data_IF_941636903683
#
_entry.id   IF_941636903683
#
_cell.length_a   1.000
_cell.length_b   1.000
_cell.length_c   1.000
_cell.angle_alpha   90.00
_cell.angle_beta   90.00
_cell.angle_gamma   90.00
#
_symmetry.space_group_name_H-M   'P 1'
#
loop_
_entity.id
_entity.type
_entity.pdbx_description
1 polymer ?
#
# COMPACT_ATOMS: atom_id res chain seq x y z
N UNK A 1 -5.35 -2.20 7.54
CA UNK A 1 -4.79 -1.94 6.58
C UNK A 1 -3.65 -2.15 6.12
N UNK A 2 -3.19 -2.94 5.06
CA UNK A 2 -1.78 -2.82 4.26
C UNK A 2 -1.63 -1.82 3.46
N UNK A 3 -0.57 -1.02 3.53
CA UNK A 3 -0.31 0.24 2.51
C UNK A 3 1.21 -0.49 1.14
N UNK A 4 0.76 -1.06 0.60
CA UNK A 4 2.30 -1.65 -0.20
C UNK A 4 2.74 -0.59 -1.50
N UNK A 5 2.91 0.51 -0.86
CA UNK A 5 3.52 2.20 -1.48
C UNK A 5 5.07 2.35 -0.90
N UNK A 6 5.85 1.70 0.08
CA UNK A 6 7.13 1.68 0.24
C UNK A 6 7.91 1.48 -0.15
N UNK A 7 8.99 2.14 -0.70
CA UNK A 7 10.10 1.45 -1.37
C UNK A 7 11.69 2.16 -0.75
N UNK A 8 12.33 1.00 -1.71
CA UNK A 8 13.80 1.10 -1.17
C UNK A 8 14.93 1.36 -2.45
N UNK A 9 15.53 2.82 -2.63
CA UNK A 9 16.79 2.80 -3.71
C UNK A 9 17.34 1.21 -4.22
N UNK A 10 17.67 0.60 -3.09
CA UNK A 10 18.13 -1.11 -3.44
C UNK A 10 17.36 -2.00 -3.86
N UNK A 11 16.00 -1.65 -4.04
CA UNK A 11 14.87 -2.82 -4.28
C UNK A 11 14.15 -2.18 -5.66
N UNK A 12 13.77 -0.90 -5.27
CA UNK A 12 12.94 -0.18 -5.84
C UNK A 12 13.41 0.98 -6.85
N UNK A 13 14.27 1.57 -6.91
CA UNK A 13 15.36 1.83 -7.48
C UNK A 13 15.48 3.38 -7.06
N UNK A 14 14.55 3.88 -5.77
CA UNK A 14 14.34 5.20 -5.53
C UNK A 14 13.69 4.81 -4.47
N UNK A 15 13.97 6.05 -3.19
CA UNK A 15 12.75 5.90 -2.01
C UNK A 15 11.28 6.51 -2.69
N UNK A 16 10.23 5.25 -2.27
CA UNK A 16 8.71 5.90 -2.29
C UNK A 16 8.33 5.62 -0.73
N UNK A 17 7.31 6.73 -1.03
CA UNK A 17 6.69 7.34 0.48
C UNK A 17 7.74 7.32 1.71
N UNK A 18 8.39 6.90 2.36
CA UNK A 18 9.60 7.36 3.16
C UNK A 18 10.00 9.21 2.63
N UNK A 19 10.45 8.95 1.55
CA UNK A 19 10.99 10.30 1.20
C UNK A 19 9.71 11.54 0.47
N UNK A 20 8.36 11.34 1.48
CA UNK A 20 7.39 12.30 1.24
C UNK A 20 7.25 13.23 1.58
N UNK A 21 7.15 14.33 0.30
CA UNK A 21 7.10 15.55 0.48
C UNK A 21 6.32 16.63 1.46
N UNK A 22 6.86 17.77 2.36
CA UNK A 22 5.71 18.28 3.32
C UNK A 22 4.82 18.89 2.83
N UNK A 23 3.62 18.54 2.90
CA UNK A 23 2.29 19.04 2.13
C UNK A 23 2.04 20.78 2.70
N UNK A 24 1.89 21.76 1.82
CA UNK A 24 1.82 23.17 1.49
C UNK A 24 0.51 22.74 2.67
N UNK A 25 0.25 23.97 3.80
CA UNK A 25 -0.89 24.34 3.90
C UNK A 25 -1.87 24.91 3.33
N UNK A 26 -3.03 25.25 2.95
CA UNK A 26 -3.48 25.59 1.74
C UNK A 26 -4.10 27.01 1.85
N UNK A 27 -3.31 27.77 2.85
CA UNK A 27 -2.91 29.34 3.21
C UNK A 27 -1.48 29.50 2.97
N UNK A 28 -1.40 30.38 2.02
CA UNK A 28 0.06 30.67 1.02
C UNK A 28 1.10 31.07 2.86
N UNK A 29 0.54 32.05 3.46
CA UNK A 29 1.07 33.16 4.18
C UNK A 29 1.33 31.80 5.44
N UNK A 30 0.47 30.71 5.51
CA UNK A 30 0.85 29.42 6.83
C UNK A 30 1.82 28.58 6.13
N UNK A 31 1.80 28.19 5.54
CA UNK A 31 2.96 27.26 4.34
C UNK A 31 4.05 28.04 4.17
N UNK A 32 4.70 29.51 4.14
CA UNK A 32 5.60 30.09 4.49
C UNK A 32 6.41 30.35 5.58
N UNK A 33 5.44 29.65 7.12
CA UNK A 33 6.04 29.37 8.31
C UNK A 33 6.59 27.51 8.58
N UNK A 34 6.67 27.25 7.53
CA UNK A 34 6.75 25.55 7.97
C UNK A 34 7.96 25.39 6.56
N UNK A 35 8.56 23.89 6.92
CA UNK A 35 9.32 22.87 6.24
C UNK A 35 8.40 23.00 4.88
N UNK A 36 9.97 22.56 3.54
CA UNK A 36 9.61 22.72 2.64
C UNK A 36 10.54 21.39 1.88
N UNK A 37 10.12 20.99 0.74
CA UNK A 37 10.79 20.05 0.34
C UNK A 37 10.40 18.47 0.88
N UNK A 38 11.45 17.29 0.52
CA UNK A 38 11.06 16.29 0.96
C UNK A 38 11.91 15.73 1.83
N UNK A 39 11.31 14.59 2.84
CA UNK A 39 12.19 13.82 3.91
C UNK A 39 13.44 13.57 2.94
N UNK A 40 14.11 13.22 3.69
CA UNK A 40 16.01 12.39 3.69
C UNK A 40 15.95 11.00 4.09
N UNK A 41 15.20 9.78 3.59
CA UNK A 41 15.92 8.48 4.21
C UNK A 41 17.35 8.02 4.16
N UNK A 42 17.79 7.11 4.77
CA UNK A 42 16.97 6.53 6.23
C UNK A 42 16.66 6.77 6.70
N UNK A 43 17.28 8.31 7.38
CA UNK A 43 17.24 8.90 8.67
C UNK A 43 16.23 9.96 8.97
N UNK A 44 15.48 10.97 7.92
CA UNK A 44 14.85 11.58 7.82
C UNK A 44 13.73 11.03 7.34
N UNK A 45 12.90 10.53 7.80
CA UNK A 45 10.98 9.92 7.09
C UNK A 45 10.03 10.58 7.30
N UNK A 46 9.28 10.62 6.13
CA UNK A 46 7.60 11.24 6.57
C UNK A 46 6.74 10.49 7.38
N UNK A 47 7.35 10.48 8.51
CA UNK A 47 6.94 9.63 9.88
C UNK A 47 7.60 10.60 10.92
N UNK A 48 6.21 10.73 12.20
CA UNK A 48 6.32 11.09 13.80
C UNK A 48 7.24 9.91 14.24
N UNK A 49 6.83 8.66 13.62
CA UNK A 49 7.52 7.08 14.32
C UNK A 49 8.37 6.82 13.42
N UNK A 50 9.34 5.67 13.87
CA UNK A 50 10.14 5.11 12.86
C UNK A 50 10.38 3.55 13.42
N UNK A 51 10.12 3.03 11.89
CA UNK A 51 9.70 1.35 12.20
C UNK A 51 10.66 0.51 12.43
N UNK A 52 10.08 -0.39 12.95
CA UNK A 52 10.94 -1.41 13.43
C UNK A 52 11.71 -2.30 12.70
N UNK A 53 10.99 -2.24 11.36
CA UNK A 53 11.94 -3.08 10.10
C UNK A 53 12.73 -2.09 9.56
N UNK A 54 12.86 -0.51 10.27
CA UNK A 54 13.21 0.68 9.15
C UNK A 54 12.81 1.05 8.14
N UNK A 55 13.30 1.98 7.27
CA UNK A 55 12.93 2.45 6.02
C UNK A 55 12.45 1.26 4.96
N UNK A 56 11.99 0.47 4.89
CA UNK A 56 11.59 -0.69 4.53
C UNK A 56 10.72 -0.60 3.05
N UNK A 57 11.14 -1.43 1.83
CA UNK A 57 10.67 -1.84 0.92
C UNK A 57 9.49 -2.60 0.66
N UNK A 58 8.24 -2.59 0.35
CA UNK A 58 6.92 -2.86 -0.01
C UNK A 58 6.97 -4.51 -0.69
N UNK A 59 8.48 -3.96 -1.55
CA UNK A 59 8.21 -5.19 -2.61
C UNK A 59 9.39 -6.51 -1.66
N UNK A 60 9.43 -6.59 -0.78
CA UNK A 60 10.86 -7.55 -0.03
C UNK A 60 9.96 -8.38 0.48
N UNK A 61 10.16 -9.43 0.31
CA UNK A 61 9.29 -10.86 0.68
C UNK A 61 9.65 -10.73 1.99
N UNK A 62 10.90 -10.67 2.36
CA UNK A 62 11.24 -11.03 4.12
C UNK A 62 10.06 -9.75 4.97
N UNK A 63 10.02 -8.79 4.56
CA UNK A 63 9.00 -7.63 4.78
C UNK A 63 7.65 -7.58 4.96
N UNK A 64 7.47 -8.47 3.38
CA UNK A 64 6.03 -9.21 3.56
C UNK A 64 5.62 -9.93 4.77
N UNK A 65 6.62 -11.24 4.38
CA UNK A 65 6.62 -12.22 5.50
C UNK A 65 5.93 -11.86 7.09
N UNK A 66 7.14 -11.09 7.27
CA UNK A 66 6.68 -9.95 8.40
C UNK A 66 5.80 -9.48 9.08
N UNK A 67 5.37 -9.20 8.47
CA UNK A 67 3.68 -8.11 8.39
C UNK A 67 2.72 -9.57 8.37
N UNK A 68 2.80 -10.28 7.22
CA UNK A 68 1.87 -11.33 8.10
C UNK A 68 1.82 -11.95 9.56
N UNK A 69 3.25 -12.24 9.88
CA UNK A 69 3.46 -12.41 11.27
C UNK A 69 3.22 -12.08 12.27
N UNK A 70 3.42 -10.33 12.13
CA UNK A 70 2.86 -9.44 12.86
C UNK A 70 0.93 -9.50 13.31
N UNK A 71 0.57 -9.49 11.78
CA UNK A 71 -0.95 -9.54 11.69
C UNK A 71 -1.38 -11.08 12.70
N UNK A 72 -0.74 -12.04 11.95
CA UNK A 72 -1.02 -13.26 13.26
C UNK A 72 -1.10 -12.69 15.32
N UNK A 73 0.10 -12.46 15.30
CA UNK A 73 0.10 -12.12 16.53
C UNK A 73 -0.71 -11.17 16.99
N UNK A 74 -1.30 -10.49 16.55
CA UNK A 74 -2.27 -9.87 16.50
C UNK A 74 -3.84 -10.17 16.38
N UNK A 75 -3.85 -11.30 16.28
CA UNK A 75 -5.62 -12.27 15.90
C UNK A 75 -5.82 -11.76 15.26
N UNK A 76 -5.27 -10.52 13.75
CA UNK A 76 -6.08 -10.57 12.72
C UNK A 76 -6.08 -11.80 11.97
N UNK A 77 -7.20 -11.80 11.23
CA UNK A 77 -7.08 -13.08 9.78
C UNK A 77 -7.84 -12.33 8.77
N UNK A 78 -8.00 -11.32 8.68
CA UNK A 78 -8.07 -10.53 7.25
C UNK A 78 -6.98 -9.32 7.41
N UNK A 79 -7.08 -8.90 6.11
CA UNK A 79 -6.53 -7.44 6.11
C UNK A 79 -7.00 -6.52 4.84
N UNK A 80 -6.87 -5.43 5.16
CA UNK A 80 -7.38 -4.55 3.79
C UNK A 80 -6.07 -4.17 3.08
N UNK A 81 -5.67 -4.25 2.04
CA UNK A 81 -4.54 -3.71 1.37
C UNK A 81 -5.18 -2.55 0.31
N UNK A 82 -4.54 -1.66 0.66
CA UNK A 82 -4.78 0.05 -0.65
C UNK A 82 -4.40 -0.58 -1.79
N UNK A 83 -5.38 -0.12 -3.04
CA UNK A 83 -5.42 -0.71 -4.38
C UNK A 83 -5.77 0.42 -5.24
N UNK A 84 -4.90 0.99 -5.95
CA UNK A 84 -5.18 1.45 -7.30
C UNK A 84 -4.96 0.61 -8.42
N UNK A 85 -5.97 0.79 -9.87
CA UNK A 85 -5.83 0.06 -11.01
C UNK A 85 -4.43 0.40 -10.91
N UNK A 86 -3.98 -1.02 -12.28
CA UNK A 86 -3.08 -0.69 -12.54
C UNK A 86 -2.72 0.50 -13.67
N UNK A 87 -1.16 0.39 -13.22
CA UNK A 87 -0.55 1.58 -13.96
C UNK A 87 -1.30 2.50 -13.43
N UNK A 88 -1.86 3.10 -12.37
CA UNK A 88 -2.27 4.30 -11.41
C UNK A 88 -1.40 3.84 -9.81
N UNK A 89 -1.15 5.12 -9.47
CA UNK A 89 -0.83 5.29 -7.78
C UNK A 89 -1.55 6.44 -7.41
N UNK A 90 -1.28 6.71 -5.81
CA UNK A 90 -0.78 8.28 -5.65
C UNK A 90 0.30 9.00 -6.01
N UNK A 91 0.18 10.28 -5.38
CA UNK A 91 0.95 11.18 -5.84
C UNK A 91 2.58 11.73 -5.59
N UNK A 92 2.48 10.35 -4.88
CA UNK A 92 3.85 10.07 -3.83
C UNK A 92 4.60 8.65 -4.65
N UNK A 93 3.78 7.46 -4.60
CA UNK A 93 3.78 6.82 -5.02
C UNK A 93 4.13 6.19 -6.62
N UNK A 94 4.52 4.43 -6.81
CA UNK A 94 4.38 4.20 -8.16
C UNK A 94 2.97 2.97 -7.89
N UNK A 95 2.61 2.31 -9.59
CA UNK A 95 1.73 1.37 -9.61
C UNK A 95 1.67 0.25 -8.22
N UNK A 96 1.20 -0.16 -7.52
CA UNK A 96 1.38 -1.03 -6.39
C UNK A 96 -0.06 -2.61 -6.56
N UNK A 97 -0.94 -2.39 -7.89
CA UNK A 97 -1.14 -3.41 -8.35
C UNK A 97 -0.71 -4.88 -8.77
N UNK A 98 0.54 -4.89 -9.42
CA UNK A 98 1.88 -5.95 -9.37
C UNK A 98 2.21 -6.70 -8.50
N UNK A 99 1.57 -5.97 -6.89
CA UNK A 99 1.96 -6.86 -5.48
C UNK A 99 1.10 -7.69 -4.84
N UNK A 100 -0.19 -7.20 -5.56
CA UNK A 100 -1.28 -7.71 -5.14
C UNK A 100 -0.87 -8.94 -5.04
N UNK A 101 -0.90 -10.25 -6.17
CA UNK A 101 -0.03 -11.45 -6.49
C UNK A 101 0.59 -11.98 -4.75
N UNK A 102 1.79 -10.92 -4.66
CA UNK A 102 2.65 -11.71 -3.96
C UNK A 102 2.02 -11.57 -2.55
N UNK A 103 1.11 -11.32 -2.24
CA UNK A 103 0.51 -10.42 -0.95
C UNK A 103 -0.14 -11.76 -0.66
N UNK A 104 -1.22 -11.50 -1.86
CA UNK A 104 -2.10 -13.05 -1.87
C UNK A 104 -1.68 -14.17 -1.26
N UNK A 105 -0.36 -14.69 -2.24
CA UNK A 105 0.63 -16.04 -2.05
C UNK A 105 1.01 -15.93 -0.61
N UNK A 106 1.79 -14.76 -0.07
CA UNK A 106 1.82 -15.04 1.22
C UNK A 106 1.23 -15.13 2.32
N UNK A 107 -0.23 -14.19 2.06
CA UNK A 107 -1.33 -14.54 3.23
C UNK A 107 -1.85 -16.06 2.94
N UNK A 108 -2.05 -16.14 1.95
CA UNK A 108 -2.17 -18.36 1.88
C UNK A 108 -1.13 -18.44 2.68
N UNK A 109 -0.07 -18.34 2.47
CA UNK A 109 0.88 -19.27 3.36
C UNK A 109 0.88 -19.22 4.83
N UNK A 110 0.25 -17.82 5.55
CA UNK A 110 -0.05 -17.72 6.86
C UNK A 110 -0.83 -17.48 7.13
N UNK A 111 -2.54 -17.96 6.51
CA UNK A 111 -3.77 -18.66 6.58
C UNK A 111 -4.62 -17.44 6.80
N UNK A 112 -3.99 -16.13 6.55
CA UNK A 112 -4.41 -15.41 6.65
C UNK A 112 -5.46 -14.71 5.08
N UNK A 113 -6.79 -13.83 5.05
CA UNK A 113 -7.26 -13.22 4.01
C UNK A 113 -6.72 -11.83 3.33
N UNK A 114 -7.39 -11.55 2.11
CA UNK A 114 -7.26 -10.23 1.64
C UNK A 114 -8.00 -10.02 1.20
N UNK A 115 -8.54 -8.51 1.44
CA UNK A 115 -9.34 -7.64 0.82
C UNK A 115 -8.92 -6.20 0.34
N UNK A 116 -9.55 -5.90 -1.06
CA UNK A 116 -8.50 -4.40 -1.38
C UNK A 116 -9.68 -3.22 -1.28
N UNK A 117 -8.97 -2.27 -0.67
CA UNK A 117 -9.18 -0.70 -0.30
C UNK A 117 -9.11 -0.02 -1.55
N UNK A 118 -10.09 -0.04 -2.68
CA UNK A 118 -10.37 0.91 -3.37
C UNK A 118 -10.02 2.35 -3.47
N UNK A 119 -8.62 2.63 -3.19
CA UNK A 119 -8.95 4.11 -3.27
C UNK A 119 -9.16 5.40 -3.87
N UNK A 120 -9.14 6.34 -3.92
CA UNK A 120 -9.68 7.47 -4.95
C UNK A 120 -8.47 7.40 -5.72
N UNK A 121 -8.72 7.79 -7.16
CA UNK A 121 -7.85 7.33 -8.24
C UNK A 121 -8.42 8.03 -9.27
N UNK A 122 -7.52 8.98 -10.38
CA UNK A 122 -8.21 9.61 -11.22
C UNK A 122 -9.31 9.53 -11.94
N UNK A 123 -10.22 10.17 -12.28
CA UNK A 123 -11.38 9.40 -12.69
C UNK A 123 -12.28 8.79 -12.56
N UNK A 124 -12.32 8.73 -11.54
CA UNK A 124 -12.99 7.63 -10.68
C UNK A 124 -14.70 7.91 -10.45
N UNK A 125 -15.04 6.76 -11.35
CA UNK A 125 -16.81 6.80 -11.43
C UNK A 125 -17.04 5.30 -11.30
N UNK A 126 -18.81 5.43 -11.29
CA UNK A 126 -19.67 4.19 -10.75
C UNK A 126 -19.48 3.42 -11.95
N UNK A 127 -19.00 3.63 -13.78
CA UNK A 127 -18.92 2.64 -14.40
C UNK A 127 -17.18 2.20 -14.03
N UNK A 128 -16.32 2.82 -14.07
CA UNK A 128 -14.52 2.57 -14.01
C UNK A 128 -14.78 1.37 -12.87
N UNK A 129 -15.03 1.94 -11.62
CA UNK A 129 -15.28 0.57 -10.26
C UNK A 129 -16.08 -0.79 -11.04
N UNK A 130 -16.71 -0.26 -11.37
CA UNK A 130 -17.24 -1.92 -12.09
C UNK A 130 -16.29 -2.53 -12.89
N UNK A 131 -15.45 -1.70 -13.54
CA UNK A 131 -14.66 -2.23 -14.42
C UNK A 131 -13.51 -2.81 -13.54
N UNK A 132 -13.16 -2.06 -12.69
CA UNK A 132 -12.27 -2.61 -11.89
C UNK A 132 -12.43 -3.89 -10.76
N UNK A 133 -14.05 -3.84 -10.16
CA UNK A 133 -14.23 -5.26 -9.50
C UNK A 133 -14.35 -6.15 -10.66
N UNK A 134 -14.24 -6.07 -12.16
CA UNK A 134 -14.63 -7.41 -13.17
C UNK A 134 -13.01 -7.89 -13.40
N UNK A 135 -12.36 -6.96 -13.10
CA UNK A 135 -10.65 -6.65 -13.15
C UNK A 135 -10.33 -8.04 -11.98
N UNK A 136 -10.68 -7.14 -11.01
CA UNK A 136 -10.21 -8.09 -9.33
C UNK A 136 -10.59 -9.05 -9.45
N UNK A 137 -11.91 -9.23 -9.89
CA UNK A 137 -12.50 -10.55 -9.63
C UNK A 137 -11.90 -11.53 -10.90
N UNK A 138 -11.25 -11.17 -12.50
CA UNK A 138 -11.03 -12.30 -13.19
C UNK A 138 -9.61 -12.26 -12.50
N UNK A 139 -8.77 -11.47 -12.24
CA UNK A 139 -7.13 -11.66 -11.45
C UNK A 139 -7.24 -11.98 -10.75
N UNK A 140 -7.47 -11.94 -9.66
CA UNK A 140 -7.66 -11.82 -8.24
C UNK A 140 -8.30 -13.41 -7.56
N UNK A 141 -9.26 -13.39 -8.53
CA UNK A 141 -10.99 -13.72 -7.96
C UNK A 141 -10.20 -15.41 -7.73
N UNK A 142 -9.74 -16.10 -8.51
CA UNK A 142 -9.15 -17.41 -8.51
C UNK A 142 -8.41 -17.64 -7.37
N UNK A 143 -7.59 -17.04 -6.75
CA UNK A 143 -6.98 -16.92 -5.46
C UNK A 143 -7.55 -16.77 -3.91
N UNK A 144 -7.14 -18.64 -3.38
CA UNK A 144 -7.92 -18.85 -1.94
C UNK A 144 -7.81 -17.58 -1.02
N UNK A 145 -6.29 -16.86 -0.98
CA UNK A 145 -6.84 -15.87 0.15
C UNK A 145 -7.35 -14.49 -0.28
N UNK A 146 -8.06 -14.23 -1.43
CA UNK A 146 -8.92 -13.37 -1.39
C UNK A 146 -9.89 -13.27 -0.85
N UNK A 147 -10.38 -12.56 0.43
CA UNK A 147 -11.67 -12.53 0.99
C UNK A 147 -13.00 -12.62 0.33
N UNK A 148 -13.71 -13.88 0.80
CA UNK A 148 -15.20 -13.80 0.34
C UNK A 148 -15.98 -14.13 1.37
N UNK A 149 -17.04 -12.70 1.77
CA UNK A 149 -17.83 -13.13 2.88
C UNK A 149 -18.50 -14.43 1.90
N UNK A 150 -19.63 -15.34 2.72
CA UNK A 150 -20.69 -16.00 2.03
C UNK A 150 -21.64 -15.53 2.25
N UNK A 151 -22.97 -15.79 1.62
CA UNK A 151 -23.95 -15.16 1.26
C UNK A 151 -24.82 -14.42 2.54
N UNK A 152 -25.05 -13.54 2.79
CA UNK A 152 -25.76 -12.46 3.60
C UNK A 152 -26.98 -13.04 4.26
#
# INVERSE_FOLDING_TARGET
>A
ADYPWYGTPSIDGRWLHWNHEHLPHWVPAVTAKFPKGRHKPPDDIGSTFYPALGAYSSRDPAVIDSHMKQMLIAGIGAFAVSWYPPGQADNEGTPSDGLIPALLERASAHGLKVCLHIEPYANRTARSVREDLGYIARTYGPHPALLRRGPR
#
